data_IF_968623658972
#
_entry.id   IF_968623658972
#
_cell.length_a   1.000
_cell.length_b   1.000
_cell.length_c   1.000
_cell.angle_alpha   90.00
_cell.angle_beta   90.00
_cell.angle_gamma   90.00
#
_symmetry.space_group_name_H-M   'P 1'
#
loop_
_entity.id
_entity.type
_entity.pdbx_description
1 polymer ?
#
# COMPACT_ATOMS: atom_id res chain seq x y z
N UNK A 1 22.95 -2.62 -23.37
CA UNK A 1 22.52 -3.22 -21.96
C UNK A 1 23.86 -3.84 -22.05
N UNK A 2 24.60 -3.53 -20.74
CA UNK A 2 25.55 -4.44 -20.24
C UNK A 2 25.55 -5.60 -19.66
N UNK A 3 26.01 -6.89 -19.86
CA UNK A 3 26.00 -7.59 -19.11
C UNK A 3 27.34 -7.22 -17.80
N UNK A 4 26.99 -7.21 -16.55
CA UNK A 4 27.93 -6.84 -15.64
C UNK A 4 28.61 -8.25 -15.09
N UNK A 5 28.16 -9.19 -14.83
CA UNK A 5 28.74 -10.64 -14.63
C UNK A 5 27.91 -12.01 -14.60
N UNK A 6 28.55 -12.74 -14.32
CA UNK A 6 27.13 -14.45 -14.19
C UNK A 6 28.21 -15.11 -13.29
N UNK A 7 27.42 -14.96 -11.86
CA UNK A 7 27.74 -16.11 -11.21
C UNK A 7 26.84 -17.70 -11.44
N UNK A 8 27.58 -18.88 -10.82
CA UNK A 8 27.26 -19.87 -11.70
C UNK A 8 25.41 -20.03 -10.99
N UNK A 9 25.08 -19.79 -12.15
CA UNK A 9 23.41 -20.08 -11.56
C UNK A 9 22.57 -18.89 -12.28
N UNK A 10 23.15 -17.35 -11.88
CA UNK A 10 22.40 -16.15 -11.90
C UNK A 10 23.22 -14.77 -12.99
N UNK A 11 22.86 -13.98 -13.52
CA UNK A 11 23.16 -13.37 -14.55
C UNK A 11 22.92 -12.29 -13.79
N UNK A 12 23.62 -10.64 -14.02
CA UNK A 12 23.16 -9.51 -13.64
C UNK A 12 23.57 -8.21 -14.91
N UNK A 13 21.98 -7.76 -15.19
CA UNK A 13 21.78 -6.90 -16.50
C UNK A 13 21.58 -5.30 -15.65
N UNK A 14 22.18 -4.71 -16.35
CA UNK A 14 22.27 -3.14 -15.89
C UNK A 14 21.33 -2.62 -17.20
N UNK A 15 20.32 -1.78 -17.02
CA UNK A 15 19.89 -0.93 -17.91
C UNK A 15 19.64 0.86 -17.48
N UNK A 16 20.61 0.98 -18.06
CA UNK A 16 21.48 2.58 -17.90
C UNK A 16 20.40 3.07 -19.13
N UNK A 17 20.39 4.30 -18.75
CA UNK A 17 19.78 5.41 -19.62
C UNK A 17 18.41 5.28 -20.03
N UNK A 18 17.99 4.54 -19.41
CA UNK A 18 16.07 4.24 -19.19
C UNK A 18 15.30 5.72 -19.78
N UNK A 19 14.20 5.81 -20.88
CA UNK A 19 13.48 6.74 -20.66
C UNK A 19 13.06 7.57 -19.46
N UNK A 20 12.61 8.71 -19.22
CA UNK A 20 12.21 9.33 -17.96
C UNK A 20 10.47 8.18 -17.53
N UNK A 21 10.71 7.90 -16.45
CA UNK A 21 9.56 7.43 -15.51
C UNK A 21 9.22 8.04 -13.89
N UNK A 22 7.84 8.54 -13.97
CA UNK A 22 7.36 8.79 -12.63
C UNK A 22 6.62 7.32 -12.02
N UNK A 23 6.52 6.18 -12.79
CA UNK A 23 6.12 4.90 -12.32
C UNK A 23 6.83 4.25 -12.33
N UNK A 24 6.72 2.73 -11.26
CA UNK A 24 6.56 1.87 -11.62
C UNK A 24 5.53 0.40 -11.44
N UNK A 25 5.92 -0.43 -12.45
CA UNK A 25 5.46 -1.91 -12.45
C UNK A 25 6.21 -3.27 -12.42
N UNK A 26 6.18 -3.45 -10.78
CA UNK A 26 6.82 -4.68 -10.82
C UNK A 26 5.47 -5.83 -10.52
N UNK A 27 5.84 -6.76 -11.04
CA UNK A 27 5.10 -8.04 -11.18
C UNK A 27 5.83 -9.45 -11.24
N UNK A 28 5.33 -10.63 -11.16
CA UNK A 28 5.62 -11.71 -10.53
C UNK A 28 6.65 -12.26 -9.35
N UNK A 29 7.44 -12.25 -9.38
CA UNK A 29 8.29 -12.42 -7.95
C UNK A 29 9.50 -11.37 -7.66
N UNK A 30 9.70 -10.81 -8.40
CA UNK A 30 10.37 -9.76 -8.36
C UNK A 30 10.83 -8.89 -6.57
N UNK A 31 11.81 -9.07 -6.58
CA UNK A 31 12.36 -8.04 -5.00
C UNK A 31 12.71 -6.97 -5.68
N UNK A 32 11.89 -5.71 -5.37
CA UNK A 32 12.58 -4.59 -5.87
C UNK A 32 13.32 -3.81 -4.91
N UNK A 33 14.59 -2.73 -4.65
CA UNK A 33 15.00 -2.12 -4.20
C UNK A 33 14.85 -0.79 -4.94
N UNK A 34 14.03 0.50 -3.92
CA UNK A 34 13.95 1.44 -5.00
C UNK A 34 14.85 2.81 -4.59
N UNK A 35 15.59 2.93 -5.05
CA UNK A 35 16.67 4.17 -4.39
C UNK A 35 16.79 5.44 -5.14
N UNK A 36 16.80 6.78 -4.56
CA UNK A 36 16.63 7.99 -5.09
C UNK A 36 18.19 8.46 -5.92
N UNK A 37 18.04 8.82 -6.58
CA UNK A 37 19.35 9.38 -7.19
C UNK A 37 19.37 10.42 -8.92
N UNK A 38 20.24 10.74 -9.45
CA UNK A 38 20.04 11.46 -10.75
C UNK A 38 19.63 10.53 -11.56
N UNK A 39 19.77 9.43 -11.94
CA UNK A 39 19.57 8.53 -13.27
C UNK A 39 18.29 7.66 -13.50
N UNK A 40 17.84 7.41 -14.29
CA UNK A 40 16.79 6.19 -14.74
C UNK A 40 17.68 5.08 -15.07
N UNK A 41 17.08 4.00 -13.77
CA UNK A 41 18.38 3.35 -14.24
C UNK A 41 17.63 1.78 -13.07
N UNK A 42 17.56 0.76 -14.11
CA UNK A 42 17.44 -0.86 -13.58
C UNK A 42 18.91 -2.44 -13.14
N UNK A 43 18.90 -2.27 -12.47
CA UNK A 43 20.02 -3.28 -12.60
C UNK A 43 19.11 -4.69 -11.62
N UNK A 44 19.07 -5.54 -12.96
CA UNK A 44 18.53 -6.76 -12.28
C UNK A 44 19.32 -7.86 -12.30
N UNK A 45 19.25 -8.91 -11.20
CA UNK A 45 19.75 -9.89 -11.04
C UNK A 45 18.76 -11.15 -11.20
N UNK A 46 18.88 -11.91 -12.43
CA UNK A 46 17.94 -13.14 -12.05
C UNK A 46 18.54 -14.33 -12.44
N UNK A 47 18.32 -15.76 -12.12
CA UNK A 47 18.50 -16.85 -12.25
C UNK A 47 18.64 -16.86 -14.02
N UNK A 48 19.85 -17.40 -15.05
CA UNK A 48 20.52 -17.50 -15.66
C UNK A 48 18.83 -18.57 -17.22
N UNK A 49 18.51 -19.16 -16.46
CA UNK A 49 16.90 -20.01 -17.03
C UNK A 49 15.93 -18.99 -17.35
N UNK A 50 16.11 -17.67 -17.02
CA UNK A 50 15.03 -16.63 -16.91
C UNK A 50 15.53 -15.72 -18.01
N UNK A 51 16.58 -15.44 -18.26
CA UNK A 51 16.97 -14.47 -18.20
C UNK A 51 16.23 -14.03 -20.10
N UNK A 52 15.85 -15.15 -21.20
CA UNK A 52 15.32 -14.49 -21.94
C UNK A 52 14.30 -13.69 -21.83
N UNK A 53 13.52 -14.58 -20.54
CA UNK A 53 11.81 -13.70 -20.58
C UNK A 53 11.66 -12.20 -20.02
N UNK A 54 12.91 -11.89 -19.40
CA UNK A 54 12.88 -10.31 -18.50
C UNK A 54 12.64 -9.30 -19.66
N UNK A 55 11.76 -9.04 -19.27
CA UNK A 55 11.09 -7.33 -19.87
C UNK A 55 11.45 -6.45 -18.54
N UNK A 56 12.35 -5.22 -19.48
CA UNK A 56 12.50 -4.25 -18.39
C UNK A 56 12.31 -2.89 -19.70
N UNK A 57 10.80 -2.29 -19.14
CA UNK A 57 10.50 -1.36 -20.63
C UNK A 57 10.31 -0.26 -19.90
N UNK A 58 9.80 0.73 -20.51
CA UNK A 58 9.27 2.20 -20.49
C UNK A 58 8.28 2.17 -21.01
N UNK A 59 7.08 2.62 -20.58
CA UNK A 59 5.93 2.85 -21.34
C UNK A 59 4.59 3.98 -20.52
N UNK A 60 4.76 5.00 -21.71
CA UNK A 60 3.97 5.72 -20.76
C UNK A 60 4.46 6.19 -19.34
N UNK A 61 5.66 6.38 -19.02
CA UNK A 61 6.24 6.80 -18.38
C UNK A 61 6.12 5.91 -17.41
N UNK A 62 5.84 4.94 -17.49
CA UNK A 62 6.10 3.66 -16.17
C UNK A 62 6.94 2.79 -16.69
N UNK A 63 8.08 2.06 -15.41
CA UNK A 63 9.15 1.02 -15.50
C UNK A 63 7.95 -0.06 -15.20
N UNK A 64 8.19 -1.03 -16.68
CA UNK A 64 8.10 -2.63 -16.44
C UNK A 64 9.26 -3.00 -15.72
N UNK A 65 9.00 -4.18 -14.93
CA UNK A 65 9.75 -5.01 -14.82
C UNK A 65 8.81 -6.35 -14.08
N UNK A 66 9.15 -6.92 -15.38
CA UNK A 66 8.42 -8.55 -15.54
C UNK A 66 9.32 -9.81 -16.21
N UNK A 67 8.58 -10.58 -16.06
CA UNK A 67 8.80 -11.64 -17.21
C UNK A 67 7.95 -11.92 -18.21
N UNK A 68 8.40 -11.78 -19.47
CA UNK A 68 7.59 -12.06 -20.72
C UNK A 68 6.61 -12.96 -20.61
N UNK A 69 5.16 -12.75 -21.26
CA UNK A 69 4.34 -14.20 -20.66
C UNK A 69 4.79 -14.86 -21.89
N UNK A 70 5.26 -15.80 -21.98
CA UNK A 70 5.98 -17.33 -22.88
C UNK A 70 5.21 -18.23 -22.31
N UNK A 71 5.12 -19.70 -22.79
CA UNK A 71 4.33 -20.90 -22.05
C UNK A 71 5.01 -21.48 -21.11
N UNK A 72 5.03 -20.23 -20.12
CA UNK A 72 5.59 -20.83 -18.74
C UNK A 72 4.94 -21.77 -18.09
N UNK A 73 4.94 -22.60 -17.84
CA UNK A 73 4.17 -23.75 -17.18
C UNK A 73 5.18 -24.41 -15.97
N UNK A 74 5.82 -23.14 -15.51
CA UNK A 74 6.26 -23.72 -14.25
C UNK A 74 5.45 -23.23 -13.26
N UNK A 75 5.78 -24.28 -12.03
CA UNK A 75 4.83 -23.50 -10.95
C UNK A 75 5.53 -22.99 -10.35
N UNK A 76 4.50 -21.62 -9.64
CA UNK A 76 5.23 -20.43 -8.51
C UNK A 76 6.07 -21.07 -7.63
N UNK A 77 5.81 -22.62 -6.78
CA UNK A 77 6.85 -22.79 -6.16
C UNK A 77 8.19 -22.83 -6.09
N UNK A 78 8.52 -23.43 -8.10
CA UNK A 78 9.73 -23.33 -8.27
C UNK A 78 10.37 -21.75 -8.51
N UNK A 79 9.54 -21.06 -8.73
CA UNK A 79 9.58 -19.69 -9.11
C UNK A 79 9.86 -18.67 -7.68
N UNK A 80 9.36 -19.13 -6.66
CA UNK A 80 10.13 -18.70 -4.94
C UNK A 80 11.29 -19.08 -4.55
N UNK A 81 11.88 -19.83 -5.55
CA UNK A 81 13.24 -20.73 -4.95
C UNK A 81 14.47 -20.02 -6.02
N UNK A 82 14.28 -19.19 -6.39
CA UNK A 82 15.23 -18.33 -7.51
C UNK A 82 15.35 -17.04 -7.15
N UNK A 83 16.13 -16.35 -8.09
CA UNK A 83 16.82 -15.13 -7.83
C UNK A 83 15.96 -14.23 -8.81
N UNK A 84 15.51 -13.57 -8.54
CA UNK A 84 14.36 -12.54 -9.43
C UNK A 84 14.63 -10.92 -8.66
N UNK A 85 16.31 -10.09 -8.10
CA UNK A 85 16.37 -9.03 -7.99
C UNK A 85 16.20 -7.90 -8.49
N UNK A 86 15.64 -6.44 -8.38
CA UNK A 86 15.91 -5.31 -9.28
C UNK A 86 16.49 -3.82 -7.55
N UNK A 87 17.20 -3.58 -8.78
CA UNK A 87 17.62 -2.07 -8.07
C UNK A 87 17.12 -1.18 -8.93
N UNK A 88 16.10 -0.09 -8.44
CA UNK A 88 15.00 1.11 -9.41
C UNK A 88 16.16 2.04 -9.19
N UNK A 89 16.89 2.94 -10.04
CA UNK A 89 17.09 4.20 -9.19
C UNK A 89 16.38 5.71 -9.82
N UNK A 90 15.89 6.26 -9.69
CA UNK A 90 15.08 7.29 -10.10
C UNK A 90 15.45 8.37 -9.34
N UNK A 91 14.43 9.71 -9.98
CA UNK A 91 15.07 11.09 -8.84
C UNK A 91 13.32 11.50 -8.48
N UNK A 92 12.63 10.75 -8.63
CA UNK A 92 10.90 10.77 -8.17
C UNK A 92 10.56 9.62 -8.72
N UNK A 93 9.93 9.53 -7.68
CA UNK A 93 8.42 8.46 -8.21
C UNK A 93 7.50 9.03 -7.68
N UNK A 94 6.22 8.81 -8.47
CA UNK A 94 4.70 8.99 -8.04
C UNK A 94 3.70 8.13 -8.39
N UNK A 95 4.00 6.75 -8.54
CA UNK A 95 3.37 5.69 -8.72
C UNK A 95 3.72 4.07 -8.54
N UNK A 96 3.56 3.30 -7.85
CA UNK A 96 3.90 2.10 -7.64
C UNK A 96 2.92 0.95 -7.88
N UNK A 97 3.08 0.08 -9.18
CA UNK A 97 2.12 -1.29 -8.99
C UNK A 97 3.17 -2.23 -8.72
N UNK A 98 2.43 -2.98 -7.57
CA UNK A 98 2.95 -4.48 -7.13
C UNK A 98 2.14 -5.37 -7.62
N UNK A 99 2.52 -6.48 -8.26
CA UNK A 99 1.20 -7.73 -8.53
C UNK A 99 2.19 -9.17 -8.27
N UNK A 100 1.67 -10.18 -8.51
CA UNK A 100 1.87 -11.28 -8.08
C UNK A 100 2.46 -11.42 -6.65
N UNK A 101 3.60 -11.87 -6.73
CA UNK A 101 4.32 -12.13 -5.41
C UNK A 101 5.20 -10.81 -5.33
N UNK A 102 5.68 -10.26 -5.64
CA UNK A 102 6.48 -9.02 -5.69
C UNK A 102 7.11 -8.25 -4.48
N UNK A 103 7.83 -8.02 -4.19
CA UNK A 103 7.93 -7.15 -3.02
C UNK A 103 8.72 -5.83 -3.46
N UNK A 104 8.68 -4.57 -2.68
CA UNK A 104 9.49 -3.41 -2.54
C UNK A 104 9.66 -2.64 -1.49
N UNK A 105 10.90 -2.47 -1.23
CA UNK A 105 11.69 -1.94 0.10
C UNK A 105 12.29 -0.67 -0.37
N UNK A 106 11.81 1.09 -0.06
CA UNK A 106 12.74 1.65 0.07
C UNK A 106 12.65 2.37 1.23
N UNK A 107 13.77 3.56 1.67
CA UNK A 107 14.01 3.96 2.77
C UNK A 107 14.61 5.43 2.82
N UNK A 108 14.55 5.62 1.26
CA UNK A 108 14.36 7.02 0.79
C UNK A 108 13.10 8.17 1.07
N UNK A 109 13.01 9.21 0.79
CA UNK A 109 11.97 10.13 1.17
C UNK A 109 11.76 10.42 -0.49
N UNK A 110 10.62 10.21 -0.61
CA UNK A 110 9.91 10.72 -2.00
C UNK A 110 8.83 11.41 -2.08
N UNK A 111 9.05 12.12 -2.62
CA UNK A 111 8.60 13.57 -2.92
C UNK A 111 7.83 13.52 -4.09
N UNK A 112 6.51 13.53 -4.35
CA UNK A 112 5.76 13.69 -5.73
C UNK A 112 5.21 14.78 -6.83
N UNK A 113 6.36 15.31 -7.31
CA UNK A 113 6.12 16.61 -8.61
C UNK A 113 4.73 17.24 -8.42
N UNK A 114 3.72 15.69 -9.09
CA UNK A 114 2.02 15.71 -9.26
C UNK A 114 1.77 16.07 -8.22
N UNK A 115 1.83 15.95 -7.04
CA UNK A 115 1.08 16.37 -5.14
C UNK A 115 0.35 15.12 -5.18
N UNK A 116 0.50 14.35 -6.02
CA UNK A 116 -0.86 12.97 -5.60
C UNK A 116 0.37 11.40 -6.10
N UNK A 117 0.40 10.50 -4.94
CA UNK A 117 1.19 9.35 -4.90
C UNK A 117 0.09 8.01 -5.21
N UNK A 118 -0.03 7.35 -6.15
CA UNK A 118 -0.69 6.23 -6.36
C UNK A 118 0.20 4.83 -6.16
N UNK A 119 -0.20 3.80 -4.90
CA UNK A 119 0.17 2.66 -4.39
C UNK A 119 -1.25 1.82 -4.18
N UNK A 120 -0.82 0.92 -5.81
CA UNK A 120 -1.26 -0.32 -6.00
C UNK A 120 -0.75 -1.54 -5.87
N UNK A 121 -1.64 -2.42 -4.84
CA UNK A 121 -0.68 -3.76 -4.21
C UNK A 121 -2.20 -4.83 -4.77
N UNK A 122 -1.44 -6.28 -5.77
CA UNK A 122 -2.41 -6.55 -5.72
C UNK A 122 -1.61 -8.45 -5.93
N UNK A 123 -2.90 -9.64 -5.03
CA UNK A 123 -1.82 -10.55 -5.46
C UNK A 123 -1.07 -10.82 -4.04
N UNK A 124 -0.40 -11.10 -3.39
CA UNK A 124 0.47 -11.49 -1.90
C UNK A 124 1.43 -10.17 -2.34
N UNK A 125 1.76 -9.16 -2.76
CA UNK A 125 2.52 -8.45 -2.83
C UNK A 125 2.92 -7.59 -1.51
N UNK A 126 3.84 -7.16 -1.60
CA UNK A 126 4.47 -6.21 -0.10
C UNK A 126 5.28 -4.58 -1.07
N UNK A 127 4.90 -3.63 0.20
CA UNK A 127 5.25 -2.68 -0.09
C UNK A 127 6.11 -2.37 1.43
N UNK A 128 7.20 -2.13 1.78
CA UNK A 128 8.19 -2.17 3.26
C UNK A 128 8.63 -1.12 2.96
N UNK A 129 8.41 0.23 4.29
CA UNK A 129 9.67 1.22 4.71
C UNK A 129 9.33 2.35 3.53
N UNK A 130 8.45 2.28 2.75
CA UNK A 130 7.92 3.71 2.07
C UNK A 130 7.96 5.09 2.88
N UNK A 131 8.59 6.19 2.37
CA UNK A 131 8.29 7.41 2.90
C UNK A 131 8.18 8.27 1.99
N UNK A 132 6.79 9.16 2.05
CA UNK A 132 6.17 9.67 1.13
C UNK A 132 5.51 10.63 1.63
N UNK A 133 5.82 12.38 0.81
CA UNK A 133 5.62 12.98 1.30
C UNK A 133 5.22 13.68 -0.03
N UNK A 134 3.50 14.06 0.06
CA UNK A 134 2.78 14.56 -1.39
C UNK A 134 1.24 15.50 -0.34
N UNK A 135 0.24 15.92 -1.38
CA UNK A 135 -0.67 16.83 -0.59
C UNK A 135 -2.04 15.03 -0.42
N UNK A 136 -1.86 14.11 -1.95
CA UNK A 136 -2.69 13.33 -1.63
C UNK A 136 -2.07 11.69 -2.38
N UNK A 137 -2.61 10.98 -1.35
CA UNK A 137 -2.37 9.48 -1.31
C UNK A 137 -3.27 8.49 -1.46
N UNK A 138 -3.12 7.84 -3.17
CA UNK A 138 -4.27 7.12 -3.23
C UNK A 138 -3.35 5.27 -3.14
N UNK A 139 -4.21 4.56 -2.13
CA UNK A 139 -3.57 3.21 -1.66
C UNK A 139 -4.84 2.55 -1.90
N UNK A 140 -4.53 1.83 -2.93
CA UNK A 140 -5.72 0.48 -3.61
C UNK A 140 -4.70 -1.37 -2.75
N UNK A 141 -5.00 -1.49 -2.41
CA UNK A 141 -4.58 -2.88 -2.01
C UNK A 141 -5.67 -3.92 -1.89
N UNK A 142 -5.34 -4.87 -2.67
CA UNK A 142 -6.21 -6.74 -3.01
C UNK A 142 -5.84 -7.77 -2.48
N UNK A 143 -6.26 -8.87 -2.41
CA UNK A 143 -5.84 -10.12 -2.27
C UNK A 143 -5.21 -9.76 -0.94
N UNK A 144 -4.16 -10.99 -0.60
CA UNK A 144 -3.11 -10.63 0.28
C UNK A 144 -2.03 -9.86 0.78
N UNK A 145 -1.82 -8.45 -0.14
CA UNK A 145 -0.98 -7.90 -0.10
C UNK A 145 -0.95 -6.69 1.21
N UNK A 146 0.39 -6.36 1.44
CA UNK A 146 0.48 -5.27 2.65
C UNK A 146 1.08 -4.33 2.14
N UNK A 147 1.35 -3.38 2.72
CA UNK A 147 2.40 -1.78 2.41
C UNK A 147 1.84 -1.09 4.05
N UNK A 148 3.51 -0.64 4.26
CA UNK A 148 3.62 0.13 5.10
C UNK A 148 4.41 1.33 4.74
N UNK A 149 3.43 2.48 5.34
CA UNK A 149 3.74 3.67 4.57
C UNK A 149 4.15 5.17 5.62
N UNK A 150 5.11 5.77 5.67
CA UNK A 150 5.27 7.07 6.37
C UNK A 150 5.34 8.03 5.85
N UNK A 151 4.23 8.91 6.15
CA UNK A 151 4.29 10.57 5.50
C UNK A 151 3.21 11.59 5.87
N UNK A 152 3.04 12.52 5.80
CA UNK A 152 2.09 13.31 6.42
C UNK A 152 1.70 13.76 4.84
N UNK A 153 0.11 13.79 4.53
CA UNK A 153 -0.89 14.05 3.53
C UNK A 153 -1.85 15.19 4.17
N UNK A 154 -2.31 16.00 2.68
CA UNK A 154 -3.65 16.55 2.82
C UNK A 154 -4.94 14.98 2.71
N UNK A 155 -4.51 14.39 1.38
CA UNK A 155 -5.38 13.78 1.12
C UNK A 155 -5.17 12.47 1.32
N UNK A 156 -5.98 11.12 1.91
CA UNK A 156 -5.79 10.20 1.82
C UNK A 156 -6.44 8.95 1.81
N UNK A 157 -6.77 8.32 0.46
CA UNK A 157 -8.02 7.56 -0.18
C UNK A 157 -7.04 5.94 0.00
N UNK A 158 -7.70 5.17 1.19
CA UNK A 158 -7.66 3.92 1.12
C UNK A 158 -8.84 2.79 0.73
N UNK A 159 -8.52 2.27 -0.47
CA UNK A 159 -9.35 0.77 -0.90
C UNK A 159 -8.63 -0.08 -0.50
N UNK A 160 -9.08 -1.17 0.50
CA UNK A 160 -8.64 -2.30 0.73
C UNK A 160 -9.93 -3.64 0.58
N UNK A 161 -9.68 -4.84 0.10
CA UNK A 161 -9.99 -6.19 -0.42
C UNK A 161 -9.42 -6.97 -0.16
N UNK A 162 -9.67 -7.99 -0.20
CA UNK A 162 -9.64 -9.19 0.38
C UNK A 162 -8.95 -9.81 1.84
N UNK A 163 -7.76 -9.99 2.15
CA UNK A 163 -6.88 -9.98 3.16
C UNK A 163 -5.91 -9.11 3.14
N UNK A 164 -6.22 -8.01 2.62
CA UNK A 164 -5.04 -6.69 2.53
C UNK A 164 -4.70 -6.01 3.64
N UNK A 165 -3.57 -6.04 4.04
CA UNK A 165 -3.13 -4.91 4.87
C UNK A 165 -2.20 -3.34 4.93
N UNK A 166 -2.65 -2.49 5.29
CA UNK A 166 -1.80 -1.31 5.12
C UNK A 166 -2.02 -0.45 6.31
N UNK A 167 -0.81 -0.28 6.72
CA UNK A 167 -0.60 0.55 8.25
C UNK A 167 0.27 1.87 7.51
N UNK A 168 -0.11 2.66 7.93
CA UNK A 168 0.00 4.33 7.79
C UNK A 168 0.07 5.15 8.88
N UNK A 169 1.65 6.07 9.10
CA UNK A 169 2.22 6.54 9.71
C UNK A 169 2.25 8.04 9.56
N UNK A 170 1.73 9.20 10.28
CA UNK A 170 1.86 10.53 9.50
C UNK A 170 0.76 11.47 10.66
N UNK A 171 0.56 12.66 9.74
CA UNK A 171 -0.39 13.48 9.93
C UNK A 171 -1.10 13.98 8.93
N UNK A 172 -2.45 13.83 8.53
CA UNK A 172 -3.67 13.76 7.60
C UNK A 172 -4.71 14.92 8.16
N UNK A 173 -5.16 15.51 6.93
CA UNK A 173 -6.13 16.35 7.15
C UNK A 173 -7.79 15.79 6.94
N UNK A 174 -7.33 15.19 5.87
CA UNK A 174 -8.78 14.23 5.33
C UNK A 174 -8.37 12.95 5.10
N UNK A 175 -8.85 11.83 5.49
CA UNK A 175 -9.12 10.31 5.27
C UNK A 175 -10.15 9.40 4.87
N UNK A 176 -9.82 8.86 4.06
CA UNK A 176 -11.17 8.45 3.29
C UNK A 176 -10.88 6.53 3.37
N UNK A 177 -11.54 5.67 3.89
CA UNK A 177 -11.22 4.27 3.95
C UNK A 177 -12.54 3.60 3.52
N UNK A 178 -12.08 2.80 2.74
CA UNK A 178 -13.26 1.78 1.95
C UNK A 178 -12.69 0.51 2.31
N UNK A 179 -13.01 -0.69 3.18
CA UNK A 179 -12.42 -2.00 3.19
C UNK A 179 -13.66 -2.75 3.50
N UNK A 180 -13.54 -3.91 2.13
CA UNK A 180 -14.33 -5.28 2.12
C UNK A 180 -13.52 -6.57 2.45
N UNK A 181 -14.12 -7.60 2.89
CA UNK A 181 -13.50 -8.51 3.31
C UNK A 181 -12.90 -8.99 4.14
N UNK A 182 -12.03 -9.30 4.51
CA UNK A 182 -10.95 -9.27 6.10
C UNK A 182 -9.66 -8.26 5.80
N UNK A 183 -9.86 -7.43 5.39
CA UNK A 183 -8.95 -5.96 4.80
C UNK A 183 -8.66 -4.92 6.07
N UNK A 184 -7.33 -5.28 6.61
CA UNK A 184 -6.86 -4.45 7.84
C UNK A 184 -6.36 -2.76 7.33
N UNK A 185 -7.07 -1.87 7.65
CA UNK A 185 -6.03 -0.48 7.62
C UNK A 185 -6.06 -0.39 9.18
N UNK A 186 -4.47 0.30 9.00
CA UNK A 186 -4.23 1.11 10.73
C UNK A 186 -3.53 2.00 10.35
N UNK A 187 -3.80 3.04 11.40
CA UNK A 187 -3.23 4.19 11.83
C UNK A 187 -2.77 4.60 12.98
N UNK A 188 -1.11 5.29 12.83
CA UNK A 188 -0.77 5.82 13.99
C UNK A 188 -1.19 7.78 13.31
N UNK A 189 -1.26 8.88 14.40
CA UNK A 189 -0.86 10.49 13.94
C UNK A 189 -1.72 10.74 14.26
N UNK A 190 -2.42 11.69 13.85
CA UNK A 190 -3.52 12.53 13.99
C UNK A 190 -3.77 12.37 12.54
N UNK A 191 -5.48 13.18 12.37
CA UNK A 191 -6.18 13.38 11.37
C UNK A 191 -7.17 14.61 11.67
N UNK A 192 -7.79 15.50 10.55
CA UNK A 192 -8.49 16.27 11.09
C UNK A 192 -10.05 16.02 11.28
N UNK A 193 -10.25 14.89 9.68
CA UNK A 193 -11.51 14.23 9.38
C UNK A 193 -10.68 12.71 9.19
N UNK A 194 -12.23 11.73 9.57
CA UNK A 194 -12.21 10.38 9.13
C UNK A 194 -13.39 9.97 8.78
N UNK A 195 -13.73 9.73 7.10
CA UNK A 195 -14.85 9.06 6.78
C UNK A 195 -14.43 7.26 6.60
N UNK A 196 -15.03 6.43 7.03
CA UNK A 196 -14.88 5.15 7.35
C UNK A 196 -16.08 4.19 6.47
N UNK A 197 -16.17 3.28 5.67
CA UNK A 197 -16.91 2.19 5.13
C UNK A 197 -15.97 0.66 5.59
N UNK A 198 -16.65 0.05 6.42
CA UNK A 198 -15.88 -1.24 6.79
C UNK A 198 -17.34 -1.74 6.29
N UNK A 199 -16.79 -3.29 5.36
CA UNK A 199 -17.89 -4.19 5.35
C UNK A 199 -17.40 -5.48 5.26
N UNK A 200 -18.08 -6.67 5.28
CA UNK A 200 -17.89 -8.25 5.51
C UNK A 200 -16.93 -8.12 6.92
N UNK A 201 -15.48 -8.92 7.05
CA UNK A 201 -15.21 -8.68 8.29
C UNK A 201 -13.64 -7.79 8.55
N UNK A 202 -13.96 -6.60 7.62
CA UNK A 202 -12.95 -5.64 7.78
C UNK A 202 -12.25 -5.39 9.30
N UNK A 203 -11.36 -4.72 9.45
CA UNK A 203 -11.22 -3.56 10.41
C UNK A 203 -10.23 -2.28 9.84
N UNK A 204 -10.79 -1.54 10.63
CA UNK A 204 -10.08 0.18 11.12
C UNK A 204 -9.48 -0.30 12.53
N UNK A 205 -8.37 0.04 12.13
CA UNK A 205 -7.80 0.23 13.79
C UNK A 205 -7.11 2.18 13.57
N UNK A 206 -7.48 2.61 14.43
CA UNK A 206 -7.43 4.19 14.57
C UNK A 206 -7.66 4.39 15.74
N UNK A 207 -7.17 3.78 16.69
CA UNK A 207 -6.58 3.66 18.00
C UNK A 207 -5.66 4.58 19.00
N UNK A 208 -4.27 4.64 17.62
CA UNK A 208 -3.45 5.70 17.76
C UNK A 208 -3.52 6.88 16.79
N UNK A 209 -4.64 7.32 16.28
CA UNK A 209 -4.84 7.85 15.33
C UNK A 209 -5.85 9.20 16.25
N UNK A 210 -5.58 10.30 16.17
CA UNK A 210 -6.06 11.44 16.99
C UNK A 210 -6.80 12.12 16.15
N UNK A 211 -8.30 12.19 16.12
CA UNK A 211 -9.09 12.40 15.34
C UNK A 211 -9.79 13.58 15.87
N UNK A 212 -10.07 14.88 14.85
CA UNK A 212 -11.02 15.35 15.61
C UNK A 212 -12.82 15.42 14.93
N UNK A 213 -13.12 15.09 13.67
CA UNK A 213 -14.21 14.32 12.99
C UNK A 213 -14.28 13.09 12.98
N UNK A 214 -15.09 12.28 12.95
CA UNK A 214 -15.41 10.96 12.38
C UNK A 214 -16.42 10.65 12.03
N UNK A 215 -16.95 9.87 10.97
CA UNK A 215 -18.03 9.45 10.14
C UNK A 215 -17.36 7.57 10.26
N UNK A 216 -18.13 6.69 11.08
CA UNK A 216 -17.66 5.17 10.82
C UNK A 216 -18.80 5.26 10.61
N UNK A 217 -18.91 3.73 9.29
CA UNK A 217 -19.96 2.97 8.66
C UNK A 217 -19.81 1.76 8.87
N UNK A 218 -20.41 0.75 9.65
CA UNK A 218 -19.86 -0.48 9.54
C UNK A 218 -20.74 -1.62 9.09
N UNK A 219 -20.46 -2.63 8.37
CA UNK A 219 -21.62 -3.38 8.39
C UNK A 219 -20.90 -4.69 8.18
N UNK A 220 -21.75 -5.94 8.23
CA UNK A 220 -21.27 -7.75 8.12
C UNK A 220 -20.82 -7.56 9.88
N UNK A 221 -19.81 -8.45 9.76
CA UNK A 221 -18.92 -8.65 11.27
C UNK A 221 -17.51 -8.06 11.34
N UNK A 222 -17.82 -6.49 10.65
CA UNK A 222 -16.76 -5.62 10.51
C UNK A 222 -16.64 -5.17 11.98
N UNK A 223 -15.03 -4.56 12.35
CA UNK A 223 -14.81 -3.78 13.14
C UNK A 223 -14.21 -2.39 13.41
N UNK A 224 -13.88 -1.39 13.87
CA UNK A 224 -13.52 -0.01 13.81
C UNK A 224 -13.18 0.26 15.47
N UNK A 225 -11.90 0.63 15.10
CA UNK A 225 -11.67 1.75 16.95
C UNK A 225 -10.49 2.72 16.02
N UNK A 226 -10.98 3.67 17.62
CA UNK A 226 -10.76 5.16 17.23
C UNK A 226 -10.77 6.00 18.42
N UNK A 227 -9.91 6.97 18.06
CA UNK A 227 -9.92 7.89 19.20
C UNK A 227 -10.22 9.26 18.67
N UNK A 228 -11.08 10.07 19.27
CA UNK A 228 -11.72 10.95 18.40
C UNK A 228 -12.03 12.24 19.99
N UNK A 229 -12.36 13.64 19.25
CA UNK A 229 -12.23 14.34 20.05
C UNK A 229 -13.45 14.75 20.09
N UNK A 230 -13.92 15.61 18.91
CA UNK A 230 -14.86 16.00 18.55
C UNK A 230 -16.64 16.04 18.66
N UNK A 231 -16.51 15.41 17.54
CA UNK A 231 -17.45 14.66 16.88
C UNK A 231 -17.34 12.94 16.49
N UNK A 232 -18.51 12.55 16.99
CA UNK A 232 -19.00 10.92 16.23
C UNK A 232 -19.76 10.82 15.54
N UNK A 233 -20.14 10.32 14.27
CA UNK A 233 -21.21 9.80 13.82
C UNK A 233 -21.17 8.41 13.83
N UNK A 234 -21.42 7.26 14.05
CA UNK A 234 -21.45 6.01 13.98
C UNK A 234 -22.90 5.21 13.02
N UNK A 235 -22.88 4.57 12.13
CA UNK A 235 -23.81 4.04 11.77
C UNK A 235 -22.93 2.29 11.88
N UNK A 236 -24.10 0.92 12.55
CA UNK A 236 -23.55 0.23 12.62
C UNK A 236 -24.56 -0.81 12.07
N UNK A 237 -24.42 -1.66 11.29
CA UNK A 237 -25.22 -3.03 10.51
C UNK A 237 -24.79 -4.16 10.67
N UNK A 238 -25.57 -5.36 11.11
CA UNK A 238 -25.22 -6.50 11.00
C UNK A 238 -24.23 -6.71 12.78
N UNK A 239 -23.36 -7.81 12.43
CA UNK A 239 -22.62 -8.02 14.21
C UNK A 239 -21.15 -7.14 14.16
N UNK A 240 -21.69 -5.80 13.42
CA UNK A 240 -20.38 -4.97 13.37
C UNK A 240 -20.30 -4.25 14.73
N UNK A 241 -18.91 -4.09 15.46
CA UNK A 241 -18.42 -3.33 15.97
C UNK A 241 -18.25 -2.04 15.79
N UNK A 242 -18.00 -0.54 16.95
CA UNK A 242 -17.29 0.09 16.91
C UNK A 242 -16.46 0.43 18.57
N UNK A 243 -15.44 0.18 18.61
CA UNK A 243 -15.15 1.08 20.20
C UNK A 243 -14.40 2.45 19.68
N UNK A 244 -14.43 3.26 20.61
CA UNK A 244 -13.76 4.69 21.06
C UNK A 244 -13.31 4.87 22.28
N UNK A 245 -12.67 5.72 21.86
CA UNK A 245 -11.58 6.77 22.93
C UNK A 245 -12.18 7.89 22.68
N UNK A 246 -12.18 8.72 23.78
CA UNK A 246 -12.02 10.40 23.66
C UNK A 246 -11.45 10.82 24.97
N UNK A 247 -10.73 12.02 25.55
CA UNK A 247 -10.28 12.84 26.54
C UNK A 247 -11.37 13.97 26.42
N UNK A 248 -12.06 14.12 25.38
CA UNK A 248 -13.07 15.16 25.34
C UNK A 248 -14.13 14.75 25.81
N UNK A 249 -14.52 16.11 27.21
CA UNK A 249 -15.68 16.20 27.49
C UNK A 249 -16.87 16.60 26.27
N UNK A 250 -16.42 17.63 25.72
CA UNK A 250 -17.32 17.65 24.24
C UNK A 250 -17.84 17.33 23.35
N UNK A 251 -17.03 15.93 23.46
CA UNK A 251 -17.50 14.82 22.41
C UNK A 251 -18.80 14.81 22.00
N UNK A 252 -19.42 15.14 20.61
CA UNK A 252 -20.32 14.80 20.42
C UNK A 252 -21.24 13.55 19.60
N UNK A 253 -21.72 12.70 19.95
CA UNK A 253 -21.66 11.37 19.66
C UNK A 253 -23.25 11.17 19.08
N UNK A 254 -22.78 10.69 17.71
CA UNK A 254 -24.59 9.88 17.22
C UNK A 254 -24.58 8.58 16.27
N UNK A 255 -24.97 7.92 16.93
CA UNK A 255 -25.20 6.51 16.99
C UNK A 255 -26.53 6.23 16.26
N UNK A 256 -26.17 5.12 15.01
CA UNK A 256 -27.09 4.95 14.28
C UNK A 256 -27.04 3.22 14.79
N UNK A 257 -27.56 2.24 15.16
CA UNK A 257 -26.69 0.95 15.78
C UNK A 257 -27.94 0.15 15.78
N UNK A 258 -27.62 -1.05 14.59
CA UNK A 258 -28.37 -1.96 14.80
C UNK A 258 -28.56 -3.22 16.03
N UNK A 259 -29.39 -4.11 16.42
CA UNK A 259 -29.62 -4.71 17.40
C UNK A 259 -28.51 -5.61 17.73
N UNK A 260 -27.54 -6.45 16.66
CA UNK A 260 -26.83 -7.10 16.44
C UNK A 260 -25.69 -6.65 16.63
N UNK A 261 -25.31 -5.36 16.50
CA UNK A 261 -24.36 -4.66 16.67
C UNK A 261 -24.08 -4.36 18.60
N UNK A 262 -22.13 -3.94 18.44
CA UNK A 262 -21.71 -3.46 19.55
C UNK A 262 -21.17 -1.82 19.65
N UNK A 263 -21.58 -0.60 20.35
CA UNK A 263 -20.90 0.26 20.39
C UNK A 263 -20.64 0.54 21.55
N UNK A 264 -19.13 1.00 21.72
CA UNK A 264 -18.46 1.48 23.24
C UNK A 264 -17.94 2.04 23.20
N UNK A 265 -17.79 2.67 24.55
CA UNK A 265 -16.50 3.64 24.39
C UNK A 265 -15.88 2.60 25.73
N UNK A 266 -13.92 3.25 25.35
CA UNK A 266 -13.17 2.56 26.12
C UNK A 266 -12.40 3.52 26.85
N UNK A 267 -11.36 3.11 27.84
CA UNK A 267 -10.64 4.11 28.50
C UNK A 267 -9.47 3.76 28.28
#
# INVERSE_FOLDING_TARGET
MLAIGASAGTVTKSFDNLKKFNGIQICDTFKATLVQGDEYKAVVTIDTEFEEYLDVSVVCNLLYVRLRETDFKTSLRKLNRKTFNVTITAPSINQIHLTGTSSLVSTDLWTSPMEYFILELNGTAKAEKLRIEGAELKADLSGASSATVTGDFEEVEVKGAGTSALFLVGNYEDVKVNTTGTAKVSFIGSADDIECKCAGSSYLDAMELKVKEADIKCSGASKATIDVEEKLDVTLKGASTCQYRSNSESLSVTPNISRASSFKRIH
#
